data_IF_530085862436
#
_entry.id   IF_530085862436
#
_cell.length_a   1.000
_cell.length_b   1.000
_cell.length_c   1.000
_cell.angle_alpha   90.00
_cell.angle_beta   90.00
_cell.angle_gamma   90.00
#
_symmetry.space_group_name_H-M   'P 1'
#
loop_
_entity.id
_entity.type
_entity.pdbx_description
1 polymer ?
#
# COMPACT_ATOMS: atom_id res chain seq x y z
N UNK A 1 5.62 -6.14 -14.55
CA UNK A 1 4.77 -4.12 -13.85
C UNK A 1 4.85 -4.57 -12.20
N UNK A 2 5.47 -4.05 -11.49
CA UNK A 2 5.24 -3.99 -10.09
C UNK A 2 4.87 -1.90 -9.41
N UNK A 3 4.04 -2.52 -8.51
CA UNK A 3 3.55 -1.31 -7.68
C UNK A 3 4.16 -1.73 -6.28
N UNK A 4 5.06 -0.60 -5.87
CA UNK A 4 5.87 -0.45 -4.25
C UNK A 4 5.32 0.24 -3.36
N UNK A 5 5.10 0.03 -2.51
CA UNK A 5 4.32 1.50 -1.43
C UNK A 5 5.54 1.11 -0.13
N UNK A 6 5.31 2.58 0.20
CA UNK A 6 5.84 3.01 1.17
C UNK A 6 4.97 3.64 2.16
N UNK A 7 4.74 3.09 3.87
CA UNK A 7 4.12 3.64 4.61
C UNK A 7 5.09 4.48 5.27
N UNK A 8 4.28 5.63 5.95
CA UNK A 8 4.86 6.61 6.87
C UNK A 8 3.62 6.06 7.92
N UNK A 9 4.54 5.86 9.23
CA UNK A 9 3.47 5.86 10.51
C UNK A 9 3.65 7.24 11.30
N UNK A 10 2.48 7.34 12.39
CA UNK A 10 2.67 8.72 13.56
C UNK A 10 2.83 7.78 14.27
N UNK A 11 3.09 8.07 15.90
CA UNK A 11 3.23 7.28 16.84
C UNK A 11 1.66 8.39 17.88
N UNK A 12 0.83 8.97 17.26
CA UNK A 12 -0.23 9.36 17.88
C UNK A 12 -1.40 7.95 17.83
N UNK A 13 -2.14 8.25 19.11
CA UNK A 13 -3.41 7.34 19.03
C UNK A 13 -4.47 7.37 18.63
N UNK A 14 -4.24 7.92 17.04
CA UNK A 14 -5.55 7.46 15.80
C UNK A 14 -4.69 7.27 14.91
N UNK A 15 -3.61 6.98 15.03
CA UNK A 15 -2.67 5.72 14.02
C UNK A 15 -2.74 4.16 14.54
N UNK A 16 -3.36 3.33 12.94
CA UNK A 16 -3.70 1.83 13.19
C UNK A 16 -2.33 1.18 13.74
N UNK A 17 -1.79 0.12 14.53
CA UNK A 17 -0.58 -0.69 14.66
C UNK A 17 0.19 -0.65 13.12
N UNK A 18 0.65 -1.29 13.06
CA UNK A 18 1.63 -1.42 11.79
C UNK A 18 0.95 -3.34 11.33
N UNK A 19 0.78 -3.75 12.47
CA UNK A 19 0.16 -5.01 11.66
C UNK A 19 -1.03 -5.27 11.64
N UNK A 20 -2.04 -3.95 12.05
CA UNK A 20 -3.60 -4.31 11.06
C UNK A 20 -3.52 -3.70 10.00
N UNK A 21 -2.23 -2.67 9.65
CA UNK A 21 -2.22 -2.03 8.44
C UNK A 21 -1.46 -2.73 7.58
N UNK A 22 -0.80 -3.67 8.10
CA UNK A 22 -0.15 -5.20 7.08
C UNK A 22 -1.28 -6.01 7.05
N UNK A 23 -1.96 -6.61 7.54
CA UNK A 23 -3.06 -7.40 7.72
C UNK A 23 -4.40 -6.74 6.31
N UNK A 24 -4.45 -5.34 6.51
CA UNK A 24 -5.52 -4.64 5.35
C UNK A 24 -4.81 -4.77 4.18
N UNK A 25 -3.46 -4.57 3.80
CA UNK A 25 -2.24 -4.42 2.89
C UNK A 25 -2.15 -5.73 1.86
N UNK A 26 -2.06 -6.23 3.17
CA UNK A 26 -2.04 -8.10 2.59
C UNK A 26 -3.22 -8.56 1.59
N UNK A 27 -4.41 -8.57 1.82
CA UNK A 27 -5.54 -8.72 1.84
C UNK A 27 -6.08 -8.02 0.32
N UNK A 28 -5.37 -6.82 -0.12
CA UNK A 28 -5.27 -6.50 -1.33
C UNK A 28 -4.57 -6.99 -2.60
N UNK A 29 -3.54 -8.14 -1.80
CA UNK A 29 -2.66 -8.77 -2.72
C UNK A 29 -1.31 -8.27 -2.63
N UNK A 30 -0.90 -7.54 -1.59
CA UNK A 30 0.57 -6.78 -1.72
C UNK A 30 1.67 -7.84 -0.77
N UNK A 31 2.64 -7.93 -0.99
CA UNK A 31 3.71 -8.73 0.06
C UNK A 31 4.56 -8.23 0.32
N UNK A 32 4.71 -8.29 2.09
CA UNK A 32 5.97 -7.13 2.66
C UNK A 32 7.64 -7.65 1.75
N UNK A 33 8.20 -6.81 2.08
CA UNK A 33 9.40 -6.49 1.75
C UNK A 33 10.61 -6.42 2.63
N UNK A 34 11.85 -7.02 2.36
CA UNK A 34 12.78 -5.66 2.97
C UNK A 34 13.38 -5.14 1.55
N UNK A 35 14.16 -3.93 1.78
CA UNK A 35 14.85 -2.73 1.61
C UNK A 35 14.13 -1.69 1.54
N UNK A 36 14.08 -0.54 0.59
CA UNK A 36 13.60 0.94 0.41
C UNK A 36 12.21 0.86 0.64
N UNK A 37 12.11 -0.25 0.22
CA UNK A 37 9.84 -0.28 0.55
C UNK A 37 9.20 -1.02 0.77
N UNK A 38 8.29 -1.04 1.80
CA UNK A 38 7.32 -2.00 2.99
C UNK A 38 6.80 -3.13 1.99
N UNK A 39 6.39 -2.59 1.43
CA UNK A 39 5.54 -3.63 0.31
C UNK A 39 5.76 -3.98 -1.23
N UNK A 40 5.53 -4.66 -1.95
CA UNK A 40 5.18 -4.82 -3.58
C UNK A 40 3.96 -5.41 -3.90
N UNK A 41 3.02 -5.09 -4.64
CA UNK A 41 2.33 -5.62 -5.36
C UNK A 41 2.71 -6.49 -6.83
N UNK A 42 1.98 -7.05 -7.57
CA UNK A 42 2.80 -8.01 -8.91
C UNK A 42 1.98 -8.06 -9.44
N UNK A 43 1.86 -7.05 -10.73
CA UNK A 43 0.43 -6.82 -11.75
C UNK A 43 0.66 -8.11 -12.61
N UNK A 44 -0.23 -8.90 -12.98
CA UNK A 44 -0.39 -9.98 -14.02
C UNK A 44 -0.68 -9.44 -15.16
N UNK A 45 -0.27 -8.60 -15.94
CA UNK A 45 -0.50 -7.48 -17.19
C UNK A 45 0.44 -6.36 -16.67
N UNK A 46 0.61 -6.04 -17.85
CA UNK A 46 1.33 -3.98 -17.90
C UNK A 46 0.04 -3.59 -17.81
N UNK A 47 0.26 -2.97 -16.01
CA UNK A 47 -0.92 -1.73 -16.21
C UNK A 47 -0.88 -0.63 -16.42
N UNK A 48 -2.08 0.01 -17.19
CA UNK A 48 -2.27 1.54 -17.28
C UNK A 48 -2.30 2.60 -16.36
N UNK A 49 -2.05 4.00 -16.82
CA UNK A 49 -2.18 4.63 -16.11
C UNK A 49 -3.43 4.50 -15.43
N UNK A 50 -4.66 4.16 -15.92
CA UNK A 50 -5.94 4.45 -15.29
C UNK A 50 -5.81 2.89 -14.05
N UNK A 51 -5.24 1.89 -14.73
CA UNK A 51 -5.17 0.85 -13.90
C UNK A 51 -4.17 0.70 -12.26
N UNK A 52 -2.97 1.79 -12.60
CA UNK A 52 -2.39 2.39 -11.16
C UNK A 52 -3.52 3.38 -10.35
N UNK A 53 -4.11 4.41 -10.87
CA UNK A 53 -4.92 5.42 -10.36
C UNK A 53 -6.49 3.88 -9.53
N UNK A 54 -6.75 3.38 -9.90
CA UNK A 54 -8.06 2.96 -9.18
C UNK A 54 -7.21 1.73 -8.44
N UNK A 55 -6.16 1.51 -8.29
CA UNK A 55 -5.15 0.61 -7.39
C UNK A 55 -5.07 1.60 -6.35
N UNK A 56 -4.18 2.57 -6.57
CA UNK A 56 -4.38 3.91 -5.50
C UNK A 56 -5.74 4.17 -4.72
N UNK A 57 -7.00 4.38 -5.53
CA UNK A 57 -8.30 3.95 -4.66
C UNK A 57 -8.57 3.05 -4.03
N UNK A 58 -8.35 1.96 -3.99
CA UNK A 58 -8.55 0.69 -3.28
C UNK A 58 -7.68 0.91 -2.09
N UNK A 59 -6.15 1.10 -2.34
CA UNK A 59 -5.17 1.04 -1.39
C UNK A 59 -5.69 2.61 -0.09
N UNK A 60 -5.84 3.34 -0.77
CA UNK A 60 -6.68 4.78 0.51
C UNK A 60 -8.29 4.36 0.85
N UNK A 61 -8.81 3.38 0.07
CA UNK A 61 -10.24 2.80 1.07
C UNK A 61 -9.59 1.70 1.99
N UNK A 62 -8.67 0.92 1.58
CA UNK A 62 -8.75 0.22 2.69
C UNK A 62 -7.55 0.41 3.93
N UNK A 63 -6.81 1.56 3.32
CA UNK A 63 -6.18 2.51 4.62
C UNK A 63 -6.95 3.59 5.13
N UNK A 64 -8.12 3.42 5.05
CA UNK A 64 -9.24 4.56 5.56
C UNK A 64 -9.49 4.58 6.94
N UNK A 65 -8.88 5.37 7.67
CA UNK A 65 -9.21 5.82 9.27
C UNK A 65 -8.21 5.26 9.98
N UNK A 66 -6.89 4.60 8.84
CA UNK A 66 -6.18 4.06 9.69
C UNK A 66 -4.80 5.21 10.32
N UNK A 67 -4.62 6.39 9.90
CA UNK A 67 -3.89 7.41 10.65
C UNK A 67 -2.90 7.41 9.40
N UNK A 68 -2.56 6.61 8.40
CA UNK A 68 -1.33 6.46 8.21
C UNK A 68 -0.94 7.61 6.65
N UNK A 69 0.32 7.62 5.71
CA UNK A 69 0.26 8.33 5.06
C UNK A 69 1.29 7.02 4.35
N UNK A 70 1.17 7.29 2.76
CA UNK A 70 1.75 6.51 1.45
C UNK A 70 2.00 6.83 0.65
N UNK A 71 3.10 6.56 -0.33
CA UNK A 71 3.77 6.85 -1.22
C UNK A 71 3.23 5.38 -2.29
N UNK A 72 3.05 5.41 -3.56
CA UNK A 72 3.04 4.46 -4.41
C UNK A 72 3.72 4.85 -5.68
N UNK A 73 4.97 3.81 -6.29
CA UNK A 73 5.79 4.19 -7.37
C UNK A 73 4.84 3.03 -7.74
N UNK A 74 4.81 2.92 -9.73
CA UNK A 74 4.93 1.37 -10.48
C UNK A 74 6.10 1.66 -11.42
N UNK A 75 6.56 0.65 -11.74
CA UNK A 75 7.59 0.41 -12.73
C UNK A 75 7.52 -1.14 -13.23
#
# INVERSE_FOLDING_TARGET
MKTYLLIWYNSGSECSNPSEVNSRLMSLGFKPVQGPYDYVYEWNKNASIEDVLRFGDKIHLSLMGTGVFFKIETD
#
